data_IF_558791311734
#
_entry.id   IF_558791311734
#
_cell.length_a   1.000
_cell.length_b   1.000
_cell.length_c   1.000
_cell.angle_alpha   90.00
_cell.angle_beta   90.00
_cell.angle_gamma   90.00
#
_symmetry.space_group_name_H-M   'P 1'
#
loop_
_entity.id
_entity.type
_entity.pdbx_description
1 polymer ?
#
# COMPACT_ATOMS: atom_id res chain seq x y z
N UNK A 1 -10.55 -9.63 8.11
CA UNK A 1 -10.62 -8.10 8.96
C UNK A 1 -11.69 -8.82 10.31
N UNK A 2 -10.58 -8.20 11.40
CA UNK A 2 -11.39 -8.40 12.60
C UNK A 2 -12.73 -7.78 12.63
N UNK A 3 -13.43 -8.29 14.28
CA UNK A 3 -14.61 -7.89 14.01
C UNK A 3 -14.81 -6.32 14.50
N UNK A 4 -13.84 -5.78 15.60
CA UNK A 4 -13.75 -5.07 16.12
C UNK A 4 -14.32 -3.27 14.67
N UNK A 5 -13.07 -3.88 13.58
CA UNK A 5 -13.22 -2.95 12.35
C UNK A 5 -14.96 -3.29 11.81
N UNK A 6 -15.32 -4.35 11.42
CA UNK A 6 -16.86 -4.66 11.25
C UNK A 6 -17.73 -3.53 11.87
N UNK A 7 -17.38 -3.87 13.33
CA UNK A 7 -18.37 -3.44 14.59
C UNK A 7 -18.52 -1.21 14.00
N UNK A 8 -17.28 -1.14 13.66
CA UNK A 8 -16.75 0.19 13.72
C UNK A 8 -17.43 0.58 12.18
N UNK A 9 -17.43 -0.27 11.38
CA UNK A 9 -18.56 0.21 10.28
C UNK A 9 -19.85 0.31 10.33
N UNK A 10 -20.71 -0.48 11.25
CA UNK A 10 -22.33 -0.84 11.41
C UNK A 10 -22.04 0.79 12.48
N UNK A 11 -21.55 1.31 13.16
CA UNK A 11 -21.68 2.27 13.81
C UNK A 11 -21.86 3.66 12.38
N UNK A 12 -20.96 3.56 11.90
CA UNK A 12 -21.59 4.48 10.79
C UNK A 12 -22.55 4.29 9.95
N UNK A 13 -23.24 3.34 10.44
CA UNK A 13 -24.46 3.54 9.32
C UNK A 13 -24.38 1.97 8.22
N UNK A 14 -23.47 1.45 7.91
CA UNK A 14 -22.92 0.92 6.80
C UNK A 14 -23.23 -0.49 7.13
N UNK A 15 -24.66 -1.41 6.17
CA UNK A 15 -24.41 -2.52 6.32
C UNK A 15 -23.24 -3.60 5.70
N UNK A 16 -22.78 -4.47 6.92
CA UNK A 16 -21.58 -5.18 6.80
C UNK A 16 -22.18 -6.83 6.51
N UNK A 17 -21.06 -7.06 5.33
CA UNK A 17 -22.04 -8.43 4.65
C UNK A 17 -20.11 -8.65 4.78
N UNK A 18 -19.68 -10.40 5.22
CA UNK A 18 -19.27 -10.78 5.04
C UNK A 18 -19.23 -12.27 4.22
N UNK A 19 -18.58 -12.33 3.02
CA UNK A 19 -18.85 -13.22 2.08
C UNK A 19 -17.74 -13.64 1.46
N UNK A 20 -17.21 -14.78 1.53
CA UNK A 20 -16.40 -15.77 0.84
C UNK A 20 -15.17 -15.75 1.68
N UNK A 21 -14.05 -16.49 1.64
CA UNK A 21 -13.25 -17.54 2.48
C UNK A 21 -11.93 -16.12 2.48
N UNK A 22 -11.83 -15.82 1.42
CA UNK A 22 -10.62 -14.53 0.53
C UNK A 22 -11.36 -13.37 0.34
N UNK A 23 -10.46 -12.63 -0.16
CA UNK A 23 -10.31 -11.26 -0.25
C UNK A 23 -10.75 -10.93 -1.96
N UNK A 24 -10.21 -12.50 -2.77
CA UNK A 24 -10.89 -12.07 -3.99
C UNK A 24 -12.34 -12.56 -3.85
N UNK A 25 -12.76 -13.86 -2.86
CA UNK A 25 -14.29 -14.00 -3.21
C UNK A 25 -15.11 -13.38 -2.84
N UNK A 26 -14.51 -12.02 -1.57
CA UNK A 26 -14.96 -10.69 -0.90
C UNK A 26 -15.47 -9.80 -2.23
N UNK A 27 -14.54 -10.05 -2.84
CA UNK A 27 -14.76 -9.12 -4.12
C UNK A 27 -15.72 -9.40 -5.39
N UNK A 28 -16.01 -10.65 -5.38
CA UNK A 28 -16.67 -11.29 -6.61
C UNK A 28 -17.86 -11.20 -5.79
N UNK A 29 -18.37 -11.58 -4.61
CA UNK A 29 -19.76 -10.89 -4.25
C UNK A 29 -20.18 -9.69 -4.18
N UNK A 30 -19.15 -8.94 -3.54
CA UNK A 30 -19.47 -7.33 -3.96
C UNK A 30 -20.20 -7.28 -5.31
N UNK A 31 -19.28 -7.50 -6.64
CA UNK A 31 -19.31 -7.16 -7.62
C UNK A 31 -20.76 -7.84 -8.01
N UNK A 32 -20.78 -9.28 -7.73
CA UNK A 32 -22.01 -9.91 -8.11
C UNK A 32 -23.46 -8.66 -7.35
N UNK A 33 -23.62 -8.56 -5.85
CA UNK A 33 -24.40 -7.83 -5.20
C UNK A 33 -24.77 -6.40 -5.41
N UNK A 34 -23.79 -5.86 -6.10
CA UNK A 34 -23.29 -4.23 -6.73
C UNK A 34 -24.87 -4.27 -8.37
N UNK A 35 -24.15 -5.40 -8.95
CA UNK A 35 -24.36 -5.58 -10.68
C UNK A 35 -25.99 -6.05 -9.77
N UNK A 36 -26.37 -7.15 -9.04
CA UNK A 36 -28.12 -7.67 -8.54
C UNK A 36 -28.89 -6.69 -8.52
N UNK A 37 -28.55 -5.48 -7.34
CA UNK A 37 -29.18 -4.33 -6.92
C UNK A 37 -29.12 -3.45 -7.42
N UNK A 38 -28.10 -2.96 -8.67
CA UNK A 38 -28.26 -1.96 -9.78
C UNK A 38 -27.39 -0.95 -8.90
N UNK A 39 -26.01 -1.10 -8.15
CA UNK A 39 -25.40 -0.69 -6.87
C UNK A 39 -24.27 -0.32 -7.36
N UNK A 40 -23.69 1.10 -7.05
CA UNK A 40 -22.26 1.70 -7.64
C UNK A 40 -21.28 0.50 -7.09
N UNK A 41 -20.81 0.10 -7.50
CA UNK A 41 -19.30 -0.38 -6.83
C UNK A 41 -17.93 0.66 -6.72
N UNK A 42 -17.54 0.73 -5.34
CA UNK A 42 -16.22 1.01 -5.18
C UNK A 42 -15.06 0.59 -5.23
N UNK A 43 -14.06 0.31 -5.18
CA UNK A 43 -13.11 -0.23 -5.06
C UNK A 43 -11.61 0.35 -4.94
N UNK A 44 -10.89 0.06 -4.58
CA UNK A 44 -9.56 0.29 -4.45
C UNK A 44 -8.68 0.03 -5.40
N UNK A 45 -9.12 -1.22 -6.21
CA UNK A 45 -8.27 -2.23 -6.97
C UNK A 45 -8.80 -1.70 -8.13
N UNK A 46 -8.31 -1.71 -9.55
CA UNK A 46 -8.69 -1.66 -10.63
C UNK A 46 -8.14 -2.58 -11.79
N UNK A 47 -9.03 -2.92 -13.00
CA UNK A 47 -8.96 -4.16 -14.13
C UNK A 47 -9.56 -3.57 -15.44
N UNK A 48 -9.43 -4.50 -16.21
CA UNK A 48 -9.57 -4.22 -17.34
C UNK A 48 -10.98 -3.88 -17.73
N UNK A 49 -11.73 -3.04 -17.85
CA UNK A 49 -13.25 -2.16 -17.89
C UNK A 49 -13.86 -1.27 -16.73
N UNK A 50 -13.06 -1.66 -15.73
CA UNK A 50 -13.41 -1.17 -14.11
C UNK A 50 -12.09 0.13 -13.66
N UNK A 51 -12.04 1.12 -14.32
CA UNK A 51 -10.83 1.97 -13.66
C UNK A 51 -11.45 3.28 -13.38
N UNK A 52 -12.55 4.07 -13.80
CA UNK A 52 -12.73 5.21 -13.36
C UNK A 52 -13.10 5.94 -12.16
N UNK A 53 -13.71 4.93 -11.52
CA UNK A 53 -14.04 4.99 -9.96
C UNK A 53 -12.76 4.93 -9.40
N UNK A 54 -11.92 3.94 -9.59
CA UNK A 54 -10.37 3.90 -8.98
C UNK A 54 -9.44 4.66 -9.11
N UNK A 55 -9.72 5.58 -10.26
CA UNK A 55 -8.72 6.81 -10.93
C UNK A 55 -9.53 7.58 -9.60
N UNK A 56 -10.71 8.16 -9.27
CA UNK A 56 -10.98 8.95 -8.79
C UNK A 56 -10.36 8.71 -7.10
N UNK A 57 -10.48 7.87 -6.91
CA UNK A 57 -10.38 7.23 -5.19
C UNK A 57 -8.61 7.61 -5.19
N UNK A 58 -8.12 7.01 -6.33
CA UNK A 58 -6.31 7.28 -5.98
C UNK A 58 -6.42 9.27 -6.27
N UNK A 59 -6.73 9.46 -6.96
CA UNK A 59 -6.48 11.15 -6.61
C UNK A 59 -7.09 11.48 -5.30
N UNK A 60 -8.01 11.19 -4.66
CA UNK A 60 -8.29 11.14 -3.19
C UNK A 60 -6.35 10.90 -2.55
N UNK A 61 -6.18 10.41 -2.14
CA UNK A 61 -4.65 10.21 -2.27
C UNK A 61 -3.57 10.81 -2.00
N UNK A 62 -3.53 11.91 -3.55
CA UNK A 62 -2.98 12.89 -3.82
C UNK A 62 -3.08 14.16 -2.56
N UNK A 63 -3.93 14.51 -1.96
CA UNK A 63 -3.99 15.03 -0.52
C UNK A 63 -3.16 15.08 0.06
N UNK A 64 -2.71 13.72 0.42
CA UNK A 64 -1.69 13.01 1.22
C UNK A 64 -0.60 13.77 1.01
N UNK A 65 -0.05 13.33 -0.37
CA UNK A 65 1.10 13.62 -1.48
C UNK A 65 1.53 15.13 -1.16
N UNK A 66 0.03 15.89 -1.70
CA UNK A 66 0.10 17.30 -1.21
C UNK A 66 0.72 17.80 -0.20
N UNK A 67 0.21 17.49 1.24
CA UNK A 67 1.26 17.24 2.50
C UNK A 67 2.18 17.39 3.03
N UNK A 68 2.79 15.97 1.99
CA UNK A 68 4.07 16.09 2.67
C UNK A 68 5.00 16.47 1.84
N UNK A 69 4.40 17.18 0.84
CA UNK A 69 5.60 17.32 -0.16
C UNK A 69 5.58 19.33 0.47
N UNK A 70 4.61 20.08 0.96
CA UNK A 70 4.23 21.10 1.41
C UNK A 70 5.18 21.23 3.36
N UNK A 71 4.90 20.22 3.66
CA UNK A 71 5.49 19.73 5.03
C UNK A 71 6.74 19.16 4.85
N UNK A 72 7.45 18.76 4.21
CA UNK A 72 8.98 18.44 3.93
C UNK A 72 9.60 19.65 4.02
N UNK A 73 10.77 20.18 5.14
CA UNK A 73 11.67 20.82 4.90
C UNK A 73 12.63 21.24 3.89
N UNK A 74 12.64 19.96 3.30
CA UNK A 74 14.04 19.51 2.34
C UNK A 74 13.07 18.61 1.53
N UNK A 75 14.06 18.22 -0.31
CA UNK A 75 13.60 17.14 -0.69
C UNK A 75 13.63 15.50 -0.23
N UNK A 76 13.25 14.71 -0.24
CA UNK A 76 13.44 13.40 0.15
C UNK A 76 14.97 12.84 -0.78
N UNK A 77 15.60 12.14 -0.13
CA UNK A 77 16.18 11.09 -0.64
C UNK A 77 15.42 10.17 -1.08
N UNK A 78 14.70 9.46 -0.41
CA UNK A 78 14.22 8.13 -0.38
C UNK A 78 12.39 8.49 -0.25
N UNK A 79 12.02 7.74 -0.74
CA UNK A 79 10.56 7.50 -0.03
C UNK A 79 10.20 6.66 -0.38
N UNK A 80 9.42 5.72 0.87
CA UNK A 80 9.49 3.98 1.02
C UNK A 80 7.73 4.18 1.43
N UNK A 81 7.32 3.50 0.35
CA UNK A 81 6.02 3.17 0.25
C UNK A 81 5.32 1.69 0.36
N UNK A 82 4.68 1.31 1.63
CA UNK A 82 4.12 0.17 1.46
C UNK A 82 2.67 -0.16 0.50
N UNK A 83 2.37 -1.07 0.44
CA UNK A 83 1.80 -1.15 -0.66
C UNK A 83 1.04 -2.80 -0.63
N UNK A 84 -0.37 -2.98 -0.89
CA UNK A 84 -1.15 -3.96 -1.11
C UNK A 84 -1.43 -4.11 -2.69
N UNK A 85 -2.57 -3.71 -3.09
CA UNK A 85 -2.72 -3.14 -4.69
C UNK A 85 -2.09 -2.11 -5.29
N UNK A 86 -1.66 -1.32 -4.22
CA UNK A 86 -0.52 -0.33 -4.95
C UNK A 86 -1.12 1.23 -5.12
N UNK A 87 -2.63 1.86 -4.97
CA UNK A 87 -3.29 2.62 -4.80
C UNK A 87 -2.48 3.87 -4.31
N UNK A 88 -2.23 3.99 -2.69
CA UNK A 88 -1.73 4.80 -2.20
C UNK A 88 -0.39 5.16 -2.76
N UNK A 89 0.40 3.93 -2.95
CA UNK A 89 1.82 4.14 -2.92
C UNK A 89 2.30 4.66 -4.71
N UNK A 90 1.18 4.59 -5.48
CA UNK A 90 0.82 4.83 -6.82
C UNK A 90 0.70 6.88 -7.13
N UNK A 91 0.15 7.07 -6.21
CA UNK A 91 -0.52 8.37 -6.05
C UNK A 91 0.66 9.13 -5.43
N UNK A 92 1.41 8.84 -4.06
CA UNK A 92 2.54 9.54 -3.53
C UNK A 92 3.76 9.43 -4.94
N UNK A 93 4.23 8.33 -5.22
CA UNK A 93 5.23 8.60 -6.57
C UNK A 93 4.86 9.29 -7.31
N UNK A 94 3.27 9.72 -7.81
CA UNK A 94 2.91 10.54 -9.26
C UNK A 94 3.21 11.64 -8.80
N UNK A 95 2.91 12.41 -7.42
CA UNK A 95 3.45 13.22 -7.06
C UNK A 95 4.40 14.29 -6.73
N UNK A 96 5.05 12.93 -6.23
CA UNK A 96 6.38 13.07 -5.63
C UNK A 96 7.03 13.21 -6.95
N UNK A 97 7.56 12.46 -8.67
CA UNK A 97 7.79 12.72 -9.37
C UNK A 97 7.46 13.97 -10.30
N UNK A 98 6.37 14.66 -9.82
CA UNK A 98 5.83 16.34 -10.16
C UNK A 98 6.79 17.33 -9.36
N UNK A 99 6.36 17.20 -7.94
CA UNK A 99 6.79 17.67 -7.16
C UNK A 99 8.67 18.02 -6.94
N UNK A 100 9.08 16.67 -7.15
CA UNK A 100 10.54 17.04 -6.83
C UNK A 100 11.52 16.16 -8.22
N UNK A 101 10.95 15.62 -9.38
CA UNK A 101 11.56 15.02 -10.26
C UNK A 101 12.06 13.75 -9.98
N UNK A 102 13.02 13.23 -10.09
CA UNK A 102 14.22 12.20 -10.26
C UNK A 102 14.94 12.38 -8.88
N UNK A 103 14.85 13.57 -7.91
CA UNK A 103 15.67 13.23 -6.79
C UNK A 103 15.48 12.43 -5.92
N UNK A 104 14.24 11.90 -5.78
CA UNK A 104 14.02 10.90 -4.70
C UNK A 104 14.55 9.54 -5.00
N UNK A 105 14.93 8.45 -4.44
CA UNK A 105 14.64 7.41 -5.07
C UNK A 105 13.58 6.59 -4.52
N UNK A 106 12.22 5.88 -5.18
CA UNK A 106 11.23 5.66 -4.51
C UNK A 106 11.18 4.67 -4.52
N UNK A 107 10.64 3.90 -3.31
CA UNK A 107 11.09 2.10 -2.92
C UNK A 107 9.16 1.82 -2.47
N UNK A 108 8.95 0.64 -3.13
CA UNK A 108 7.66 0.00 -3.32
C UNK A 108 8.50 -1.08 -2.18
N UNK A 109 7.22 -1.16 -0.87
CA UNK A 109 7.24 -2.50 -0.32
C UNK A 109 6.26 -2.87 0.17
N UNK A 110 6.37 -4.57 -0.03
CA UNK A 110 4.75 -5.44 -0.27
C UNK A 110 5.10 -6.66 0.82
N UNK A 111 4.36 -6.97 1.64
CA UNK A 111 4.65 -8.97 2.20
C UNK A 111 5.58 -9.95 1.08
N UNK A 112 6.09 -10.33 1.73
CA UNK A 112 6.60 -11.45 0.68
C UNK A 112 5.83 -12.73 0.46
N UNK A 113 5.08 -12.47 1.30
CA UNK A 113 3.63 -13.27 0.29
C UNK A 113 2.53 -13.20 -0.13
N UNK A 114 2.62 -11.57 -0.58
CA UNK A 114 1.85 -10.75 -1.83
C UNK A 114 2.27 -10.09 -2.72
N UNK A 115 3.49 -9.99 -3.31
CA UNK A 115 4.50 -9.38 -3.97
C UNK A 115 4.10 -9.34 -5.01
N UNK A 116 2.80 -9.05 -5.33
CA UNK A 116 1.99 -8.37 -6.61
C UNK A 116 2.31 -7.58 -7.03
N UNK A 117 2.83 -6.57 -6.77
CA UNK A 117 3.18 -5.40 -7.96
C UNK A 117 4.67 -5.98 -8.39
N UNK A 118 5.53 -6.38 -7.26
CA UNK A 118 7.00 -7.18 -8.11
C UNK A 118 7.20 -8.02 -8.68
N UNK A 119 6.21 -8.86 -8.61
CA UNK A 119 5.70 -9.95 -9.46
C UNK A 119 5.55 -9.76 -11.01
N UNK A 120 4.53 -8.45 -10.75
CA UNK A 120 3.96 -7.96 -12.15
C UNK A 120 4.83 -6.85 -12.66
N UNK A 121 5.78 -6.52 -12.29
CA UNK A 121 6.90 -5.77 -13.13
C UNK A 121 8.10 -7.15 -12.89
N UNK A 122 8.35 -7.74 -13.16
CA UNK A 122 9.50 -8.82 -13.04
C UNK A 122 8.75 -9.85 -14.48
N UNK A 123 7.19 -10.07 -14.42
CA UNK A 123 6.47 -10.39 -15.66
C UNK A 123 6.32 -9.20 -16.67
N UNK A 124 6.51 -8.09 -16.85
CA UNK A 124 6.03 -7.00 -17.92
C UNK A 124 4.82 -6.90 -17.70
N UNK A 125 3.30 -8.00 -16.92
CA UNK A 125 1.92 -7.55 -16.79
C UNK A 125 1.65 -8.50 -15.72
N UNK A 126 0.12 -7.70 -15.71
CA UNK A 126 -0.32 -8.02 -14.32
C UNK A 126 -0.41 -9.26 -14.12
N UNK A 127 0.07 -9.79 -12.97
CA UNK A 127 0.13 -11.53 -12.72
C UNK A 127 -0.53 -11.50 -11.00
N UNK A 128 -1.54 -12.80 -10.76
CA UNK A 128 -1.36 -13.31 -9.57
C UNK A 128 -0.27 -13.83 -8.77
N UNK A 129 -0.01 -12.96 -7.50
CA UNK A 129 1.14 -13.74 -6.93
C UNK A 129 0.23 -14.61 -6.06
N UNK A 130 0.58 -16.01 -5.75
CA UNK A 130 -0.08 -17.01 -5.06
C UNK A 130 0.87 -16.72 -3.57
N UNK A 131 0.40 -17.02 -2.23
CA UNK A 131 1.07 -17.21 -1.33
C UNK A 131 0.27 -17.21 -0.31
N UNK A 132 0.84 -17.25 0.95
CA UNK A 132 0.50 -18.08 2.60
C UNK A 132 -0.67 -16.54 2.81
N UNK A 133 -1.36 -16.43 3.91
CA UNK A 133 -1.93 -15.18 4.35
C UNK A 133 -0.81 -14.23 4.75
N UNK A 134 -0.75 -12.81 5.09
CA UNK A 134 0.45 -12.12 5.79
C UNK A 134 -0.17 -11.00 7.06
N UNK A 135 0.36 -11.29 7.79
CA UNK A 135 0.00 -10.05 9.17
C UNK A 135 0.22 -8.77 8.97
N UNK A 136 0.40 -8.69 7.55
CA UNK A 136 0.17 -7.40 7.08
C UNK A 136 -0.98 -7.11 6.16
N UNK A 137 -1.95 -7.54 6.66
CA UNK A 137 -3.65 -8.17 5.86
C UNK A 137 -3.94 -7.12 5.30
N UNK A 138 -3.37 -5.62 5.70
CA UNK A 138 -4.27 -4.57 4.66
C UNK A 138 -3.57 -4.40 3.06
N UNK A 139 -2.39 -5.33 3.50
CA UNK A 139 -1.27 -5.34 2.26
C UNK A 139 -1.07 -6.60 1.43
N UNK A 140 -1.78 -7.61 2.11
CA UNK A 140 -2.09 -9.08 1.66
C UNK A 140 -2.78 -9.13 0.45
N UNK A 141 -2.37 -8.65 -0.89
CA UNK A 141 -2.80 -8.39 -2.44
C UNK A 141 -2.50 -9.25 -2.96
N UNK A 142 -3.21 -10.37 -3.62
CA UNK A 142 -2.34 -11.57 -4.47
C UNK A 142 -2.67 -10.62 -6.20
N UNK A 143 -3.08 -9.56 -6.48
CA UNK A 143 -3.12 -8.52 -7.52
C UNK A 143 -3.60 -7.39 -7.86
N UNK A 144 -2.46 -6.67 -7.84
CA UNK A 144 -1.90 -5.49 -8.35
C UNK A 144 -3.60 -4.65 -9.17
N UNK A 145 -3.93 -3.57 -8.75
CA UNK A 145 -4.37 -2.39 -9.00
C UNK A 145 -3.89 -2.17 -10.74
N UNK A 146 -4.32 -1.89 -11.72
CA UNK A 146 -3.92 -2.06 -13.06
C UNK A 146 -3.31 -0.54 -13.21
N UNK A 147 -4.42 0.44 -12.50
CA UNK A 147 -3.70 2.21 -12.64
C UNK A 147 -2.54 1.92 -11.56
N UNK A 148 -2.70 1.58 -10.37
CA UNK A 148 -1.30 1.47 -9.70
C UNK A 148 -0.43 0.70 -10.18
N UNK A 149 -0.20 -0.43 -10.73
CA UNK A 149 0.95 -1.09 -11.82
C UNK A 149 1.83 0.19 -12.75
N UNK A 150 0.64 0.48 -13.52
CA UNK A 150 1.22 0.98 -14.90
C UNK A 150 1.81 2.57 -14.40
N UNK A 151 1.08 3.07 -13.10
CA UNK A 151 2.02 4.23 -12.63
C UNK A 151 3.23 3.82 -12.11
N UNK A 152 3.65 2.92 -10.78
CA UNK A 152 4.77 2.63 -10.31
C UNK A 152 5.64 2.01 -11.39
N UNK A 153 5.34 0.88 -12.69
CA UNK A 153 6.27 0.88 -13.46
C UNK A 153 6.70 1.86 -14.08
N UNK A 154 6.35 3.33 -13.80
CA UNK A 154 6.90 4.82 -14.77
C UNK A 154 8.07 5.28 -13.13
N UNK A 155 7.00 5.32 -12.27
CA UNK A 155 7.30 6.08 -11.56
C UNK A 155 8.32 5.36 -10.09
N UNK A 156 8.66 4.52 -10.00
CA UNK A 156 9.11 3.29 -8.67
C UNK A 156 10.68 3.38 -9.18
N UNK A 157 11.73 3.06 -8.23
CA UNK A 157 12.85 2.78 -8.62
C UNK A 157 13.38 1.51 -7.82
N UNK A 158 12.30 1.24 -6.74
CA UNK A 158 12.72 -0.55 -6.17
C UNK A 158 11.46 -1.32 -5.74
N UNK A 159 11.32 -2.41 -6.13
CA UNK A 159 10.49 -2.94 -5.54
C UNK A 159 11.12 -4.28 -4.78
N UNK A 160 10.52 -4.44 -3.28
CA UNK A 160 10.95 -5.11 -2.29
C UNK A 160 10.21 -5.76 -1.40
N UNK A 161 10.28 -6.78 -1.01
CA UNK A 161 9.25 -7.47 0.11
C UNK A 161 9.71 -7.66 1.39
N UNK A 162 8.87 -7.64 2.41
CA UNK A 162 9.17 -7.92 3.83
C UNK A 162 8.52 -8.97 4.26
N UNK A 163 8.98 -9.92 4.73
CA UNK A 163 8.49 -10.81 5.53
C UNK A 163 7.78 -10.52 6.87
N UNK A 164 6.80 -11.35 7.34
CA UNK A 164 5.83 -11.14 8.38
C UNK A 164 6.63 -10.53 9.90
N UNK A 165 8.13 -11.65 10.37
CA UNK A 165 9.15 -11.77 11.29
C UNK A 165 9.44 -10.35 11.09
N UNK A 166 10.31 -9.91 9.76
CA UNK A 166 10.95 -8.80 9.57
C UNK A 166 10.20 -7.36 10.26
N UNK A 167 8.72 -7.90 9.89
CA UNK A 167 8.12 -6.52 10.23
C UNK A 167 7.27 -6.43 11.49
N UNK A 168 7.51 -7.26 12.31
CA UNK A 168 6.67 -7.51 13.30
C UNK A 168 8.13 -7.25 14.71
N UNK A 169 9.65 -7.70 14.16
CA UNK A 169 10.18 -7.98 15.07
C UNK A 169 10.63 -5.66 14.93
N UNK A 170 10.18 -5.31 14.64
CA UNK A 170 10.04 -3.73 14.58
C UNK A 170 9.41 -3.12 15.31
N UNK A 171 7.89 -3.60 14.92
CA UNK A 171 6.33 -2.53 15.53
C UNK A 171 6.67 -2.32 17.46
N UNK A 172 7.17 -2.86 18.58
CA UNK A 172 7.92 -2.59 19.22
C UNK A 172 8.83 -1.35 19.35
N UNK A 173 10.17 -1.09 18.60
CA UNK A 173 10.76 -0.30 18.57
C UNK A 173 9.78 1.16 18.47
N UNK A 174 9.10 1.12 17.27
CA UNK A 174 7.95 2.04 16.87
C UNK A 174 6.53 2.65 18.28
N UNK A 175 6.33 1.64 18.87
CA UNK A 175 5.95 1.58 19.68
C UNK A 175 6.46 2.52 20.94
N UNK A 176 7.72 2.42 21.56
CA UNK A 176 8.38 2.88 22.00
C UNK A 176 8.86 4.39 22.01
N UNK A 177 8.14 4.84 20.64
CA UNK A 177 8.78 6.00 20.00
C UNK A 177 7.36 6.87 19.78
N UNK A 178 6.05 6.65 20.67
CA UNK A 178 5.27 7.29 19.83
C UNK A 178 4.77 7.32 18.49
N UNK A 179 5.19 6.06 17.63
CA UNK A 179 4.45 5.88 16.89
C UNK A 179 4.53 4.50 16.20
N UNK A 180 3.20 4.09 17.65
CA UNK A 180 2.57 2.49 17.15
C UNK A 180 1.80 2.75 16.15
N UNK A 181 1.72 1.64 15.64
CA UNK A 181 1.06 1.19 14.37
C UNK A 181 0.65 -0.53 13.98
N UNK A 182 0.18 -0.47 13.27
CA UNK A 182 -0.25 -1.79 12.73
C UNK A 182 1.06 -2.77 11.79
N UNK A 183 1.07 -3.69 11.37
CA UNK A 183 2.31 -4.64 10.57
C UNK A 183 1.98 -4.05 9.34
N UNK A 184 0.75 -3.37 8.74
CA UNK A 184 0.41 -3.02 7.58
C UNK A 184 1.16 -1.58 7.20
N UNK A 185 0.73 -0.76 8.36
CA UNK A 185 0.99 1.00 8.65
C UNK A 185 2.65 0.74 9.06
N UNK A 186 2.89 0.28 9.78
CA UNK A 186 4.87 0.13 9.94
C UNK A 186 5.47 -0.36 8.79
N UNK A 187 5.35 -1.34 8.10
CA UNK A 187 5.95 -2.24 6.58
C UNK A 187 7.10 -1.50 6.16
N UNK A 188 6.39 0.00 5.95
CA UNK A 188 7.45 0.64 5.34
C UNK A 188 8.53 1.69 5.96
N UNK A 189 8.42 2.04 6.91
CA UNK A 189 9.03 1.71 8.12
C UNK A 189 10.50 0.99 8.42
N UNK A 190 9.65 -0.39 9.03
CA UNK A 190 10.12 -1.40 9.05
C UNK A 190 11.15 -1.97 8.34
N UNK A 191 11.10 -1.57 6.65
CA UNK A 191 12.22 -1.57 5.72
C UNK A 191 13.57 -0.89 6.38
N UNK A 192 12.91 0.08 6.04
CA UNK A 192 14.15 1.01 6.32
C UNK A 192 15.18 0.82 7.64
N UNK A 193 14.28 0.10 8.60
CA UNK A 193 15.36 -0.37 9.66
C UNK A 193 16.07 -1.52 9.73
N UNK A 194 15.69 -2.02 9.00
CA UNK A 194 16.34 -3.31 8.11
C UNK A 194 18.06 -3.15 7.95
N UNK A 195 19.17 -3.07 8.66
CA UNK A 195 20.36 -2.57 7.85
C UNK A 195 20.86 -3.08 6.60
N UNK A 196 20.39 -4.58 5.91
CA UNK A 196 20.66 -5.00 4.59
C UNK A 196 19.87 -4.07 3.47
N UNK A 197 18.68 -3.76 3.99
CA UNK A 197 17.98 -2.73 2.85
C UNK A 197 18.65 -1.47 2.49
N UNK A 198 18.64 -1.06 3.94
CA UNK A 198 19.57 0.53 4.12
C UNK A 198 21.07 0.73 3.18
N UNK A 199 21.87 -0.74 3.48
CA UNK A 199 22.84 -0.84 2.39
C UNK A 199 22.67 -0.63 1.16
N UNK A 200 21.71 -1.73 0.89
CA UNK A 200 21.40 -2.10 -0.63
C UNK A 200 20.89 -0.68 -1.27
N UNK A 201 19.64 0.42 -0.65
CA UNK A 201 19.38 1.68 -1.25
C UNK A 201 20.39 2.62 -1.33
N UNK A 202 21.48 2.87 -0.53
CA UNK A 202 22.41 3.12 -0.37
C UNK A 202 22.15 4.72 1.05
N UNK A 203 21.32 4.38 2.04
CA UNK A 203 20.50 5.01 3.24
C UNK A 203 21.60 4.83 4.03
N UNK A 204 22.21 6.42 3.99
CA UNK A 204 23.14 6.39 4.88
C UNK A 204 22.73 7.35 5.78
N UNK A 205 23.96 8.06 6.63
CA UNK A 205 23.75 9.24 7.66
C UNK A 205 23.03 10.83 7.04
N UNK A 206 23.32 10.99 6.01
CA UNK A 206 23.04 11.89 5.40
C UNK A 206 21.80 12.16 4.33
N UNK A 207 20.74 10.34 4.74
CA UNK A 207 19.77 10.01 3.78
C UNK A 207 18.21 10.97 4.57
N UNK A 208 17.50 11.28 3.96
CA UNK A 208 16.30 11.78 4.43
C UNK A 208 15.68 11.15 3.88
N UNK A 209 14.25 10.42 4.79
CA UNK A 209 13.81 9.26 4.09
C UNK A 209 12.50 9.71 5.13
N UNK A 210 11.09 9.61 3.72
CA UNK A 210 9.76 10.01 3.92
C UNK A 210 9.29 8.66 4.27
N UNK A 211 8.54 8.38 4.71
CA UNK A 211 7.90 7.13 4.83
C UNK A 211 6.61 7.62 5.75
N UNK A 212 5.35 6.51 5.51
CA UNK A 212 4.21 7.14 6.02
C UNK A 212 3.65 5.54 6.76
N UNK A 213 2.71 6.37 8.14
CA UNK A 213 2.34 5.45 9.10
C UNK A 213 0.90 5.57 8.62
N UNK A 214 0.11 4.70 7.86
CA UNK A 214 -0.97 5.46 7.13
C UNK A 214 -2.21 4.44 8.22
N UNK A 215 -1.85 3.94 9.63
CA UNK A 215 -2.75 2.90 10.50
C UNK A 215 -2.47 3.48 11.86
N UNK A 216 -3.13 3.20 12.61
CA UNK A 216 -2.64 3.08 14.61
C UNK A 216 -3.23 2.06 15.06
N UNK A 217 -2.77 1.56 15.80
CA UNK A 217 -2.80 0.39 16.14
C UNK A 217 -4.39 0.07 16.29
N UNK A 218 -4.92 -1.46 16.61
CA UNK A 218 -6.62 -1.79 16.54
C UNK A 218 -6.75 -2.09 17.81
#
# INVERSE_FOLDING_TARGET
>A
VPESFADRLKEQGAEVVRAGADYAASMRAAQDAAKVNGWTLLSDSSWAGYVDLPHILMEGYLQMAAEAVRQCPQTPTHIILQAGVGGLAGAVAAYARDAWGNAPKIVVVEPNSAPALQASILAGHCVFADGPDSIMGRLDCKEPSLIALNGLARDADYFLTMTDAEVETHLPLLADNDLATTASGGAGVAAVLQPEIRHALGIDINARVLCFLSEVPE
#
